data_IF_509249440911
#
_entry.id   IF_509249440911
#
_cell.length_a   1.000
_cell.length_b   1.000
_cell.length_c   1.000
_cell.angle_alpha   90.00
_cell.angle_beta   90.00
_cell.angle_gamma   90.00
#
_symmetry.space_group_name_H-M   'P 1'
#
loop_
_entity.id
_entity.type
_entity.pdbx_description
1 polymer ?
#
# COMPACT_ATOMS: atom_id res chain seq x y z
N UNK A 1 -12.64 23.17 21.02
CA UNK A 1 -12.04 21.76 20.34
C UNK A 1 -10.85 22.32 19.35
N UNK A 2 -9.77 21.59 18.67
CA UNK A 2 -9.21 22.72 17.64
C UNK A 2 -8.95 21.16 17.03
N UNK A 3 -9.60 20.86 16.35
CA UNK A 3 -9.36 19.60 15.58
C UNK A 3 -8.84 19.71 14.61
N UNK A 4 -7.87 18.45 13.98
CA UNK A 4 -7.10 18.76 13.20
C UNK A 4 -7.97 19.18 11.64
N UNK A 5 -9.01 18.91 11.67
CA UNK A 5 -9.81 19.15 10.31
C UNK A 5 -9.82 17.58 9.59
N UNK A 6 -9.22 16.73 10.01
CA UNK A 6 -9.04 15.32 8.82
C UNK A 6 -10.29 14.50 9.02
N UNK A 7 -10.75 13.66 8.23
CA UNK A 7 -12.21 13.03 7.89
C UNK A 7 -12.38 12.12 9.02
N UNK A 8 -11.59 11.61 9.21
CA UNK A 8 -11.53 10.80 10.80
C UNK A 8 -11.46 10.93 12.07
N UNK A 9 -10.88 12.07 12.69
CA UNK A 9 -11.34 12.50 13.45
C UNK A 9 -12.21 12.22 14.34
N UNK A 10 -11.93 11.24 15.59
CA UNK A 10 -13.48 11.19 16.96
C UNK A 10 -13.81 9.44 16.33
N UNK A 11 -12.83 8.76 15.56
CA UNK A 11 -12.94 7.82 15.19
C UNK A 11 -11.74 6.97 16.48
N UNK A 12 -12.34 6.15 16.62
CA UNK A 12 -11.42 4.84 17.69
C UNK A 12 -10.95 3.37 16.66
N UNK A 13 -9.97 3.26 16.88
CA UNK A 13 -9.13 1.84 16.13
C UNK A 13 -8.37 1.14 17.15
N UNK A 14 -8.90 -0.16 17.55
CA UNK A 14 -8.27 -0.98 18.02
C UNK A 14 -7.50 -2.12 17.30
N UNK A 15 -6.18 -1.97 17.01
CA UNK A 15 -5.32 -2.63 16.36
C UNK A 15 -4.60 -3.84 16.96
N UNK A 16 -5.01 -4.53 16.27
CA UNK A 16 -4.12 -6.34 16.51
C UNK A 16 -3.46 -6.38 15.29
N UNK A 17 -2.58 -6.39 14.77
CA UNK A 17 -1.88 -6.94 13.54
C UNK A 17 -0.83 -6.57 13.14
N UNK A 18 0.16 -7.20 12.57
CA UNK A 18 1.79 -7.45 12.56
C UNK A 18 1.94 -7.19 11.43
N UNK A 19 3.79 -7.53 11.02
CA UNK A 19 4.01 -7.23 9.32
C UNK A 19 3.85 -6.14 8.34
N UNK A 20 3.04 -5.95 7.19
CA UNK A 20 2.56 -5.30 6.69
C UNK A 20 0.71 -4.55 6.16
N UNK A 21 -0.05 -6.00 6.09
CA UNK A 21 -0.84 -5.67 5.50
C UNK A 21 -1.75 -5.12 6.68
N UNK A 22 -2.01 -5.46 7.62
CA UNK A 22 -2.92 -4.60 8.72
C UNK A 22 -2.71 -3.46 9.00
N UNK A 23 -1.22 -3.73 9.54
CA UNK A 23 -0.43 -2.11 10.09
C UNK A 23 -0.47 -1.07 8.42
N UNK A 24 -0.33 -1.26 7.49
CA UNK A 24 -0.69 -0.12 6.98
C UNK A 24 -1.99 -0.05 6.87
N UNK A 25 -3.02 -0.59 6.64
CA UNK A 25 -4.35 0.12 6.85
C UNK A 25 -4.92 0.93 8.30
N UNK A 26 -4.30 -0.11 9.43
CA UNK A 26 -3.98 1.28 10.50
C UNK A 26 -3.42 2.45 10.72
N UNK A 27 -2.09 2.53 9.54
CA UNK A 27 -1.59 3.72 9.97
C UNK A 27 -1.86 4.69 8.28
N UNK A 28 -2.56 4.25 7.51
CA UNK A 28 -3.46 4.88 6.41
C UNK A 28 -4.88 5.22 7.51
N UNK A 29 -5.41 5.01 8.28
CA UNK A 29 -6.16 5.73 8.96
C UNK A 29 -5.70 6.57 10.30
N UNK A 30 -5.00 6.06 10.77
CA UNK A 30 -4.02 7.01 11.67
C UNK A 30 -4.16 8.74 11.00
N UNK A 31 -3.45 8.47 10.03
CA UNK A 31 -3.18 10.00 9.11
C UNK A 31 -4.28 10.61 8.48
N UNK A 32 -6.01 9.69 8.47
CA UNK A 32 -7.08 10.57 7.87
C UNK A 32 -7.23 11.10 9.72
N UNK A 33 -7.08 10.82 10.46
CA UNK A 33 -7.33 11.24 11.92
C UNK A 33 -8.03 10.44 12.79
N UNK A 34 -7.95 9.14 12.33
CA UNK A 34 -8.27 8.26 13.45
C UNK A 34 -7.20 8.05 14.56
N UNK A 35 -8.32 7.89 15.90
CA UNK A 35 -6.88 7.87 16.65
C UNK A 35 -6.86 5.97 17.13
N UNK A 36 -5.64 5.20 16.51
CA UNK A 36 -5.25 4.04 16.72
C UNK A 36 -4.25 3.50 17.44
N UNK A 37 -5.29 2.74 18.34
CA UNK A 37 -4.41 2.20 19.44
C UNK A 37 -3.76 0.56 19.46
N UNK A 38 -2.46 0.31 18.33
CA UNK A 38 -2.15 -0.72 18.63
C UNK A 38 -2.00 -1.57 19.71
N UNK A 39 -2.22 -2.67 20.12
CA UNK A 39 -2.38 -3.76 21.17
C UNK A 39 -1.19 -4.59 21.23
N UNK A 40 -0.45 -4.71 21.54
CA UNK A 40 0.73 -5.66 21.65
C UNK A 40 1.35 -6.60 22.94
N UNK A 41 1.76 -7.51 22.31
CA UNK A 41 1.70 -8.69 23.19
C UNK A 41 3.12 -7.98 24.17
N UNK A 42 3.59 -8.44 25.80
CA UNK A 42 4.78 -7.96 26.56
C UNK A 42 6.30 -8.05 25.41
N UNK A 43 6.12 -8.64 24.61
CA UNK A 43 7.14 -9.09 23.63
C UNK A 43 7.10 -8.09 22.59
N UNK A 44 6.73 -7.57 22.45
CA UNK A 44 6.16 -6.48 20.96
C UNK A 44 5.84 -7.43 19.66
N UNK A 45 5.57 -6.24 18.77
CA UNK A 45 5.71 -6.57 17.48
C UNK A 45 6.86 -7.44 17.23
N UNK A 46 7.13 -8.58 16.57
CA UNK A 46 8.27 -9.03 15.59
C UNK A 46 9.17 -7.92 14.71
N UNK A 47 7.92 -7.31 14.19
CA UNK A 47 8.95 -6.22 12.94
C UNK A 47 9.29 -5.14 13.55
N UNK A 48 9.32 -5.29 15.04
CA UNK A 48 10.17 -3.72 16.00
C UNK A 48 11.94 -4.47 15.88
N UNK A 49 11.92 -5.42 14.97
CA UNK A 49 13.56 -6.04 15.73
C UNK A 49 13.70 -6.83 14.50
N UNK A 50 12.66 -7.15 13.73
CA UNK A 50 13.15 -7.55 12.00
C UNK A 50 14.37 -7.01 11.40
N UNK A 51 15.16 -7.25 10.87
CA UNK A 51 16.51 -7.27 10.22
C UNK A 51 16.74 -7.15 8.16
N UNK A 52 17.37 -7.17 8.18
CA UNK A 52 17.62 -6.90 6.47
C UNK A 52 16.10 -5.79 6.12
N UNK A 53 15.67 -6.92 5.00
CA UNK A 53 14.52 -5.87 4.66
C UNK A 53 13.30 -5.16 5.00
N UNK A 54 13.26 -6.14 6.35
CA UNK A 54 11.95 -5.93 7.44
C UNK A 54 12.61 -4.89 8.27
N UNK A 55 13.00 -4.14 8.42
CA UNK A 55 13.81 -2.87 9.30
C UNK A 55 13.15 -1.70 9.20
N UNK A 56 13.07 -1.29 7.89
CA UNK A 56 11.77 -0.53 7.62
C UNK A 56 10.24 -0.60 8.09
N UNK A 57 9.79 -1.67 8.40
CA UNK A 57 8.80 -2.24 8.24
C UNK A 57 7.72 -2.12 9.57
N UNK A 58 8.37 -1.98 11.03
CA UNK A 58 7.85 -1.43 11.85
C UNK A 58 7.71 0.42 12.05
N UNK A 59 8.69 1.03 11.87
CA UNK A 59 8.63 2.50 12.07
C UNK A 59 7.73 2.78 10.56
N UNK A 60 8.03 2.49 9.02
CA UNK A 60 6.78 2.80 7.94
C UNK A 60 5.22 2.68 8.43
N UNK A 61 4.92 1.58 8.96
CA UNK A 61 3.59 1.03 9.12
C UNK A 61 2.63 1.26 10.15
N UNK A 62 3.93 1.80 11.49
CA UNK A 62 3.35 1.86 12.95
C UNK A 62 3.52 3.65 12.99
N UNK A 63 3.97 4.07 12.52
CA UNK A 63 4.09 5.77 12.50
C UNK A 63 2.23 6.33 13.10
N UNK A 64 2.32 7.39 13.86
CA UNK A 64 1.11 8.03 14.41
C UNK A 64 0.14 6.98 14.97
N UNK A 65 0.66 5.56 15.38
CA UNK A 65 -0.27 4.79 16.35
C UNK A 65 0.06 5.38 17.52
N UNK A 66 -0.23 5.14 18.42
CA UNK A 66 -0.43 4.80 20.16
C UNK A 66 -0.07 3.24 20.26
N UNK A 67 1.00 2.94 20.97
CA UNK A 67 1.54 1.39 21.53
C UNK A 67 0.91 1.06 22.97
N UNK A 68 0.24 0.46 23.28
CA UNK A 68 -0.20 -0.62 24.54
C UNK A 68 0.05 -1.48 24.42
N UNK A 69 0.56 -2.35 25.70
CA UNK A 69 1.05 -3.72 26.09
C UNK A 69 -0.45 -4.60 26.54
N UNK A 70 -0.54 -5.37 26.41
CA UNK A 70 -1.14 -5.92 27.37
C UNK A 70 -0.92 -8.09 27.19
N UNK A 71 -0.59 -8.18 28.33
CA UNK A 71 -0.87 -10.00 28.47
C UNK A 71 -2.10 -10.58 28.84
N UNK A 72 -2.49 -11.37 28.39
CA UNK A 72 -3.72 -11.88 27.94
C UNK A 72 -3.92 -12.93 28.96
N UNK A 73 -2.63 -13.28 29.69
CA UNK A 73 -2.77 -14.18 30.45
C UNK A 73 -3.33 -13.90 31.87
N UNK A 74 -3.13 -12.61 32.24
CA UNK A 74 -3.90 -11.66 33.32
C UNK A 74 -5.44 -11.24 32.60
N UNK A 75 -5.86 -10.83 33.87
CA UNK A 75 -7.25 -10.81 34.17
C UNK A 75 -7.43 -9.32 33.89
N UNK A 76 -6.44 -8.41 34.39
CA UNK A 76 -6.78 -7.10 34.45
C UNK A 76 -5.85 -6.46 33.04
N UNK A 77 -5.25 -7.36 32.24
CA UNK A 77 -5.17 -6.58 30.73
C UNK A 77 -6.74 -7.16 29.79
N UNK A 78 -7.21 -8.27 29.75
CA UNK A 78 -8.10 -8.65 29.21
C UNK A 78 -9.39 -7.70 29.27
N UNK A 79 -9.35 -7.22 30.84
CA UNK A 79 -10.22 -6.33 31.22
C UNK A 79 -10.17 -4.90 30.48
N UNK A 80 -9.17 -4.97 30.55
CA UNK A 80 -8.30 -3.44 29.95
C UNK A 80 -8.75 -3.79 28.42
N UNK A 81 -8.76 -4.45 27.59
CA UNK A 81 -9.03 -4.87 26.37
C UNK A 81 -10.70 -4.74 25.91
N UNK A 82 -11.23 -5.46 26.95
CA UNK A 82 -12.81 -4.97 27.10
C UNK A 82 -13.24 -3.96 26.85
N UNK A 83 -12.69 -2.75 27.67
CA UNK A 83 -13.16 -1.64 27.80
C UNK A 83 -12.56 -0.70 26.37
N UNK A 84 -10.99 -0.78 26.01
CA UNK A 84 -11.36 -0.72 24.95
C UNK A 84 -11.90 -0.22 23.76
N UNK A 85 -12.51 -2.08 23.69
CA UNK A 85 -13.56 -2.24 22.35
C UNK A 85 -14.77 -2.26 23.08
N UNK A 86 -15.21 -1.68 24.14
CA UNK A 86 -16.43 -0.93 24.09
C UNK A 86 -16.46 0.05 23.77
N UNK A 87 -15.22 1.03 23.45
CA UNK A 87 -15.30 2.71 23.25
C UNK A 87 -14.70 2.54 21.82
N UNK A 88 -14.07 1.60 21.21
CA UNK A 88 -13.82 1.56 19.48
C UNK A 88 -14.93 1.30 18.95
N UNK A 89 -14.61 2.41 17.77
CA UNK A 89 -15.49 1.97 16.16
C UNK A 89 -14.94 0.37 15.42
N UNK A 90 -13.80 0.68 15.68
CA UNK A 90 -13.42 -0.20 14.42
C UNK A 90 -12.78 -1.52 15.58
N UNK A 91 -12.27 -2.60 15.69
CA UNK A 91 -11.73 -3.43 16.13
C UNK A 91 -10.78 -4.26 14.31
N UNK A 92 -9.70 -3.97 14.22
CA UNK A 92 -8.85 -4.17 13.06
C UNK A 92 -7.45 -5.37 14.06
N UNK A 93 -7.46 -6.74 12.57
CA UNK A 93 -6.84 -7.53 13.15
C UNK A 93 -6.06 -8.49 12.05
N UNK A 94 -4.77 -9.48 11.81
CA UNK A 94 -4.51 -10.21 10.93
C UNK A 94 -3.67 -11.62 10.91
N UNK A 95 -4.46 -12.17 12.04
CA UNK A 95 -4.28 -13.49 12.72
C UNK A 95 -4.51 -14.48 11.90
N UNK A 96 -4.25 -15.09 12.16
CA UNK A 96 -5.05 -16.99 11.43
C UNK A 96 -6.21 -17.26 12.09
N UNK A 97 -7.22 -17.49 11.59
CA UNK A 97 -8.35 -18.23 11.80
C UNK A 97 -8.34 -19.06 13.30
N UNK A 98 -8.59 -18.72 14.34
CA UNK A 98 -9.21 -19.68 15.53
C UNK A 98 -7.66 -19.08 16.48
N UNK A 99 -7.21 -18.34 16.27
CA UNK A 99 -6.18 -17.79 17.03
C UNK A 99 -6.75 -16.58 18.07
N UNK A 100 -7.42 -15.60 17.73
CA UNK A 100 -8.30 -14.98 18.27
C UNK A 100 -9.36 -15.46 19.28
N UNK A 101 -9.88 -16.16 17.97
CA UNK A 101 -11.32 -17.07 19.12
C UNK A 101 -11.12 -17.88 20.23
N UNK A 102 -10.17 -18.64 20.24
CA UNK A 102 -8.97 -18.86 21.62
C UNK A 102 -9.05 -17.76 22.69
N UNK A 103 -8.76 -16.54 22.58
CA UNK A 103 -8.70 -15.45 23.30
C UNK A 103 -9.93 -14.82 24.10
N UNK A 104 -10.71 -15.33 23.10
CA UNK A 104 -12.30 -14.80 23.09
C UNK A 104 -12.43 -13.09 22.29
N UNK A 105 -12.06 -13.29 21.29
CA UNK A 105 -11.60 -12.08 20.61
C UNK A 105 -11.93 -12.56 19.27
N UNK A 106 -13.09 -13.42 18.89
CA UNK A 106 -13.26 -14.07 17.45
C UNK A 106 -14.47 -12.76 17.13
N UNK A 107 -14.74 -12.80 15.78
CA UNK A 107 -15.36 -11.50 15.19
C UNK A 107 -17.31 -12.36 15.66
N UNK A 108 -17.31 -13.16 15.88
CA UNK A 108 -18.60 -13.69 16.02
C UNK A 108 -18.76 -13.27 17.67
N UNK A 109 -17.74 -13.48 18.47
CA UNK A 109 -18.07 -12.88 19.94
C UNK A 109 -17.93 -11.29 20.28
N UNK A 110 -17.24 -10.93 19.47
CA UNK A 110 -16.99 -8.98 19.90
C UNK A 110 -18.51 -8.58 19.04
N UNK A 111 -18.35 -9.54 17.97
CA UNK A 111 -19.93 -8.22 17.46
C UNK A 111 -21.44 -9.21 18.59
N UNK A 112 -21.47 -10.19 19.11
CA UNK A 112 -22.50 -10.05 20.02
C UNK A 112 -22.26 -9.28 21.46
N UNK A 113 -20.85 -9.08 22.13
CA UNK A 113 -20.73 -8.30 23.11
C UNK A 113 -20.53 -6.59 22.84
N UNK A 114 -20.22 -6.80 21.26
CA UNK A 114 -20.42 -5.03 20.89
C UNK A 114 -20.66 -4.89 19.89
N UNK A 115 -22.02 -5.17 19.44
CA UNK A 115 -22.57 -5.32 18.62
C UNK A 115 -22.54 -3.71 17.41
N UNK A 116 -21.85 -2.67 17.81
CA UNK A 116 -21.83 -1.46 17.17
C UNK A 116 -20.51 -1.69 16.15
N UNK A 117 -19.44 -2.46 17.26
CA UNK A 117 -18.23 -2.23 16.49
C UNK A 117 -17.82 -3.26 14.70
N UNK A 118 -17.34 -2.37 14.13
CA UNK A 118 -16.92 -2.69 12.82
C UNK A 118 -15.73 -3.65 13.41
N UNK A 119 -15.71 -5.29 13.06
CA UNK A 119 -14.55 -6.05 12.81
C UNK A 119 -13.83 -5.99 11.60
N UNK A 120 -13.06 -6.04 11.35
CA UNK A 120 -12.10 -5.92 10.37
C UNK A 120 -11.35 -7.08 10.19
N UNK A 121 -10.81 -7.67 9.76
CA UNK A 121 -9.70 -9.39 9.37
C UNK A 121 -9.28 -9.30 8.61
N UNK A 122 -7.94 -8.79 8.19
CA UNK A 122 -6.97 -9.05 6.57
C UNK A 122 -6.61 -10.84 7.47
N UNK A 123 -6.66 -11.33 6.00
CA UNK A 123 -6.86 -12.85 6.23
C UNK A 123 -5.84 -13.39 4.71
N UNK A 124 -5.04 -14.35 4.76
CA UNK A 124 -4.65 -15.15 3.48
C UNK A 124 -5.48 -15.28 2.68
N UNK A 125 -7.00 -15.81 2.99
CA UNK A 125 -7.95 -16.33 2.04
C UNK A 125 -9.36 -16.08 2.47
N UNK A 126 -9.70 -15.49 1.55
CA UNK A 126 -11.57 -15.25 2.11
C UNK A 126 -12.00 -17.02 1.97
N UNK A 127 -13.12 -17.38 2.33
CA UNK A 127 -13.81 -18.45 2.43
C UNK A 127 -13.95 -18.84 1.56
N UNK A 128 -13.18 -20.36 1.31
CA UNK A 128 -13.23 -21.32 0.65
C UNK A 128 -12.03 -22.59 1.07
N UNK A 129 -11.39 -22.93 -0.33
CA UNK A 129 -10.71 -24.18 0.03
C UNK A 129 -9.48 -23.65 0.59
N UNK A 130 -8.84 -22.83 0.57
CA UNK A 130 -7.55 -22.23 0.95
C UNK A 130 -8.13 -21.78 2.02
N UNK A 131 -8.91 -21.05 2.96
CA UNK A 131 -8.96 -20.14 4.15
C UNK A 131 -7.86 -20.38 5.11
N UNK A 132 -7.63 -21.94 5.51
CA UNK A 132 -6.71 -21.90 6.19
C UNK A 132 -5.25 -22.19 5.96
N UNK A 133 -5.09 -21.94 4.87
CA UNK A 133 -3.63 -21.99 4.45
C UNK A 133 -2.92 -20.99 4.83
N UNK A 134 -1.40 -21.31 5.63
CA UNK A 134 -0.99 -20.43 5.41
C UNK A 134 -0.34 -19.25 3.97
N UNK A 135 -0.70 -17.55 3.96
CA UNK A 135 -0.09 -17.11 2.77
C UNK A 135 0.97 -16.03 3.52
N UNK A 136 1.45 -15.61 2.80
CA UNK A 136 2.25 -14.33 2.41
C UNK A 136 2.67 -13.84 1.36
N UNK A 137 2.97 -12.46 1.18
CA UNK A 137 2.53 -11.70 0.07
C UNK A 137 3.22 -12.23 -1.61
N UNK A 138 4.71 -13.04 -1.08
CA UNK A 138 5.05 -13.67 -2.58
C UNK A 138 4.53 -14.78 -2.46
N UNK A 139 3.76 -15.48 -1.62
CA UNK A 139 3.19 -16.84 -1.72
C UNK A 139 2.03 -16.75 -3.18
N UNK A 140 1.36 -15.55 -2.50
CA UNK A 140 -0.27 -15.35 -3.40
C UNK A 140 0.24 -14.93 -4.35
N UNK A 141 1.31 -14.21 -4.93
CA UNK A 141 2.22 -13.65 -5.70
C UNK A 141 2.03 -14.77 -6.96
N UNK A 142 2.71 -16.11 -6.65
CA UNK A 142 3.11 -17.30 -7.12
C UNK A 142 1.79 -17.58 -7.73
N UNK A 143 0.70 -17.75 -6.52
CA UNK A 143 -0.35 -18.59 -6.65
C UNK A 143 -1.27 -18.15 -7.89
N UNK A 144 -1.41 -16.82 -7.63
CA UNK A 144 -2.30 -15.94 -8.11
C UNK A 144 -2.31 -15.60 -9.87
N UNK A 145 -0.84 -16.02 -10.57
CA UNK A 145 -0.27 -15.63 -11.62
C UNK A 145 0.54 -14.35 -11.77
N UNK A 146 0.08 -13.56 -10.45
CA UNK A 146 1.61 -11.86 -10.62
C UNK A 146 2.74 -12.39 -10.73
N UNK A 147 3.24 -13.06 -10.38
CA UNK A 147 4.77 -13.48 -10.80
C UNK A 147 4.84 -13.78 -12.13
N UNK A 148 4.24 -14.53 -12.38
CA UNK A 148 4.21 -15.03 -13.76
C UNK A 148 4.18 -14.01 -14.70
N UNK A 149 3.31 -12.71 -14.35
CA UNK A 149 3.33 -11.48 -15.42
C UNK A 149 4.25 -10.78 -15.06
N UNK A 150 4.85 -11.00 -14.09
CA UNK A 150 5.75 -9.61 -13.81
C UNK A 150 7.26 -10.40 -14.42
N UNK A 151 7.51 -11.20 -14.36
CA UNK A 151 8.41 -12.23 -14.83
C UNK A 151 8.50 -12.55 -16.07
N UNK A 152 9.53 -13.79 -16.60
CA UNK A 152 8.84 -14.47 -17.66
C UNK A 152 8.75 -16.18 -17.37
N UNK A 153 8.17 -16.95 -18.30
CA UNK A 153 7.85 -17.92 -18.27
C UNK A 153 9.08 -19.29 -17.30
N UNK A 154 9.98 -18.96 -17.89
CA UNK A 154 11.33 -19.55 -17.04
C UNK A 154 11.61 -18.91 -15.97
N UNK A 155 11.27 -17.48 -15.69
CA UNK A 155 11.67 -16.86 -14.27
C UNK A 155 10.76 -16.38 -14.36
N UNK A 156 9.72 -16.63 -13.64
CA UNK A 156 8.50 -15.60 -12.62
C UNK A 156 9.60 -15.00 -11.53
N UNK A 157 8.84 -13.74 -11.46
CA UNK A 157 9.40 -13.00 -10.61
C UNK A 157 8.13 -12.11 -9.73
N UNK A 158 8.48 -11.88 -8.13
CA UNK A 158 7.33 -10.74 -7.53
C UNK A 158 7.95 -9.59 -8.10
N UNK A 159 6.91 -8.61 -7.55
CA UNK A 159 7.15 -7.29 -7.56
C UNK A 159 8.08 -7.04 -6.32
N UNK A 160 8.80 -6.16 -6.37
CA UNK A 160 9.76 -5.38 -5.99
C UNK A 160 9.68 -5.02 -4.90
N UNK A 161 7.87 -5.22 -4.53
CA UNK A 161 7.97 -4.58 -2.91
C UNK A 161 6.91 -5.35 -2.48
N UNK A 162 6.28 -5.18 -1.01
CA UNK A 162 4.96 -5.85 -0.79
C UNK A 162 3.65 -5.62 -1.34
N UNK A 163 3.60 -4.96 -2.38
CA UNK A 163 2.44 -4.08 -3.35
C UNK A 163 1.50 -4.78 -2.93
N UNK A 164 1.37 -6.18 -2.85
CA UNK A 164 -0.05 -6.99 -2.56
C UNK A 164 -0.80 -6.59 -0.92
N UNK A 165 0.58 -6.36 0.02
CA UNK A 165 0.36 -6.39 1.51
C UNK A 165 -0.35 -4.82 1.30
N UNK A 166 0.26 -4.17 0.82
CA UNK A 166 0.02 -2.26 0.90
C UNK A 166 -1.52 -2.73 0.23
N UNK A 167 -1.65 -2.95 -0.88
CA UNK A 167 -3.10 -2.95 -1.30
C UNK A 167 -4.43 -3.02 -0.81
N UNK A 168 -3.88 -4.27 -0.01
CA UNK A 168 -4.48 -5.10 0.61
C UNK A 168 -5.14 -4.50 2.06
N UNK A 169 -4.11 -3.92 2.54
CA UNK A 169 -3.97 -2.56 3.88
C UNK A 169 -5.16 -1.53 3.35
N UNK A 170 -5.23 -1.25 1.85
CA UNK A 170 -6.09 0.16 1.45
C UNK A 170 -7.36 -0.37 1.02
N UNK A 171 -7.32 -2.00 0.66
CA UNK A 171 -8.98 -2.77 0.70
C UNK A 171 -9.21 -2.37 2.25
N UNK A 172 -8.40 -3.01 3.05
CA UNK A 172 -9.23 -2.31 4.80
C UNK A 172 -10.10 -1.34 4.68
N UNK A 173 -8.87 0.10 4.73
CA UNK A 173 -9.22 1.22 4.56
C UNK A 173 -10.63 1.37 3.77
N UNK A 174 -11.02 1.40 2.41
CA UNK A 174 -11.82 1.27 1.93
C UNK A 174 -13.01 0.74 2.08
N UNK A 175 -12.96 -0.24 2.96
CA UNK A 175 -13.92 -1.22 3.24
C UNK A 175 -14.73 -0.83 4.87
N UNK A 176 -13.65 -0.05 5.75
CA UNK A 176 -13.92 0.53 7.20
C UNK A 176 -14.18 1.68 6.84
N UNK A 177 -14.51 2.63 5.75
CA UNK A 177 -14.89 3.45 5.19
C UNK A 177 -16.02 3.48 5.14
N UNK A 178 -15.97 2.55 3.92
CA UNK A 178 -18.08 1.90 3.98
C UNK A 178 -18.49 1.66 5.04
N UNK A 179 -18.33 1.03 5.70
CA UNK A 179 -18.86 0.98 7.12
C UNK A 179 -18.70 1.46 8.37
N UNK A 180 -18.02 2.56 8.45
CA UNK A 180 -18.42 3.92 8.76
C UNK A 180 -19.72 4.77 8.57
N UNK A 181 -18.75 5.41 6.98
CA UNK A 181 -20.40 5.46 5.91
C UNK A 181 -21.83 5.12 6.56
N UNK A 182 -22.12 3.58 6.51
CA UNK A 182 -23.42 3.10 7.03
C UNK A 182 -24.07 3.93 8.13
N UNK A 183 -22.70 3.15 9.25
CA UNK A 183 -23.09 3.63 10.43
C UNK A 183 -23.42 5.50 10.95
N UNK A 184 -23.23 5.87 10.06
CA UNK A 184 -23.59 7.24 9.73
C UNK A 184 -24.94 7.55 9.29
N UNK A 185 -25.56 6.74 8.31
CA UNK A 185 -26.69 6.82 7.68
C UNK A 185 -27.49 6.21 8.75
N UNK A 186 -27.75 6.15 9.56
CA UNK A 186 -28.54 5.53 10.67
C UNK A 186 -28.25 4.11 11.35
N UNK A 187 -27.51 3.44 10.21
CA UNK A 187 -27.14 2.05 11.15
C UNK A 187 -26.32 2.04 12.34
N UNK A 188 -26.94 1.22 13.32
CA UNK A 188 -26.49 1.56 14.70
C UNK A 188 -25.37 -0.08 14.86
N UNK A 189 -25.89 -1.21 13.90
CA UNK A 189 -24.96 -1.86 13.88
C UNK A 189 -23.85 -1.75 13.28
N UNK A 190 -22.29 -2.88 13.78
CA UNK A 190 -21.02 -2.69 12.94
C UNK A 190 -20.75 -4.11 12.29
N UNK A 191 -20.13 -4.32 11.37
CA UNK A 191 -20.15 -5.06 9.97
C UNK A 191 -18.75 -5.84 10.64
N UNK A 192 -18.98 -7.53 10.32
CA UNK A 192 -17.80 -8.43 9.84
C UNK A 192 -17.11 -7.73 8.28
N UNK A 193 -15.81 -7.67 8.60
CA UNK A 193 -15.22 -7.53 6.91
C UNK A 193 -14.28 -8.40 6.84
N UNK A 194 -13.63 -9.44 6.02
CA UNK A 194 -12.94 -10.17 5.41
C UNK A 194 -11.93 -9.28 4.58
N UNK A 195 -10.46 -9.14 4.35
CA UNK A 195 -9.92 -9.16 3.32
C UNK A 195 -8.72 -9.89 2.77
N UNK A 196 -9.04 -10.29 1.96
CA UNK A 196 -8.21 -11.62 1.71
C UNK A 196 -7.35 -10.96 0.46
N UNK A 197 -5.65 -11.27 1.18
CA UNK A 197 -4.41 -11.24 0.27
C UNK A 197 -4.45 -11.81 -0.57
N UNK A 198 -4.77 -13.10 -1.27
CA UNK A 198 -4.79 -13.80 -2.07
C UNK A 198 -6.09 -13.18 -3.26
N UNK A 199 -7.15 -12.87 -3.18
CA UNK A 199 -8.34 -12.42 -3.78
C UNK A 199 -7.66 -10.99 -4.02
N UNK A 200 -6.94 -10.09 -3.24
CA UNK A 200 -6.38 -9.18 -3.35
C UNK A 200 -5.59 -9.18 -4.76
N UNK A 201 -4.67 -10.04 -4.37
CA UNK A 201 -3.91 -10.27 -5.67
C UNK A 201 -4.22 -10.74 -7.29
N UNK A 202 -5.64 -11.37 -7.00
CA UNK A 202 -6.49 -11.95 -8.20
C UNK A 202 -6.88 -10.79 -8.74
N UNK A 203 -7.48 -9.59 -7.58
CA UNK A 203 -7.82 -8.43 -8.24
C UNK A 203 -6.64 -7.19 -9.72
N UNK A 204 -5.67 -7.79 -9.34
CA UNK A 204 -4.25 -6.96 -9.55
C UNK A 204 -4.39 -7.99 -11.05
N UNK A 205 -4.17 -9.12 -11.47
CA UNK A 205 -4.27 -10.08 -12.62
C UNK A 205 -5.71 -10.24 -13.32
N UNK A 206 -6.86 -9.64 -13.09
CA UNK A 206 -7.89 -9.62 -13.46
C UNK A 206 -8.22 -9.51 -15.32
N UNK A 207 -7.22 -8.51 -15.28
CA UNK A 207 -7.54 -8.03 -16.96
C UNK A 207 -6.90 -9.24 -17.99
N UNK A 208 -5.67 -9.84 -17.09
CA UNK A 208 -5.14 -11.24 -17.86
C UNK A 208 -6.13 -12.59 -17.67
N UNK A 209 -6.83 -12.50 -16.42
CA UNK A 209 -7.85 -13.64 -16.60
C UNK A 209 -9.01 -13.33 -17.25
N UNK A 210 -9.55 -12.08 -17.79
CA UNK A 210 -10.46 -12.10 -18.60
C UNK A 210 -9.96 -11.98 -20.33
N UNK A 211 -8.75 -11.20 -20.57
CA UNK A 211 -8.01 -11.52 -21.86
C UNK A 211 -8.23 -13.36 -22.11
N UNK A 212 -7.77 -14.27 -21.25
CA UNK A 212 -8.28 -15.75 -21.54
C UNK A 212 -8.91 -16.04 -21.76
N UNK A 213 -10.37 -15.66 -21.01
CA UNK A 213 -11.90 -16.29 -21.00
C UNK A 213 -12.33 -15.45 -22.41
N UNK A 214 -12.07 -14.25 -22.95
CA UNK A 214 -12.28 -13.84 -23.79
C UNK A 214 -11.98 -14.72 -25.14
N UNK A 215 -10.79 -15.00 -25.03
CA UNK A 215 -9.70 -15.11 -26.13
C UNK A 215 -9.42 -16.67 -26.47
N UNK A 216 -9.24 -17.18 -25.42
CA UNK A 216 -8.96 -18.75 -25.33
C UNK A 216 -6.92 -18.77 -25.43
N UNK A 217 -6.42 -17.39 -25.24
CA UNK A 217 -5.02 -17.14 -25.55
C UNK A 217 -4.55 -17.12 -24.34
N UNK A 218 -3.60 -17.89 -24.01
CA UNK A 218 -2.56 -17.41 -22.75
C UNK A 218 -2.00 -16.23 -22.81
N UNK A 219 -2.40 -15.19 -22.05
CA UNK A 219 -1.53 -14.08 -21.46
C UNK A 219 -0.10 -14.30 -21.48
N UNK A 220 0.56 -12.87 -22.28
CA UNK A 220 1.92 -13.20 -22.64
C UNK A 220 2.57 -12.12 -21.21
N UNK A 221 3.59 -12.49 -20.58
CA UNK A 221 4.12 -11.48 -19.59
C UNK A 221 4.84 -10.56 -20.12
N UNK A 222 4.80 -9.50 -18.83
CA UNK A 222 5.37 -8.17 -19.19
C UNK A 222 6.51 -8.11 -20.08
N UNK A 223 7.78 -8.96 -19.84
CA UNK A 223 8.60 -8.97 -20.83
C UNK A 223 8.77 -9.19 -22.13
N UNK A 224 7.47 -10.13 -22.24
CA UNK A 224 7.25 -10.93 -23.16
C UNK A 224 6.09 -10.76 -24.12
N UNK A 225 5.45 -9.68 -24.02
CA UNK A 225 4.08 -9.18 -24.28
C UNK A 225 4.77 -8.65 -25.91
N UNK A 226 3.30 -8.61 -26.65
CA UNK A 226 3.61 -8.08 -27.90
C UNK A 226 3.23 -6.33 -27.70
N UNK A 227 4.19 -5.56 -28.47
CA UNK A 227 4.84 -4.38 -28.06
C UNK A 227 3.17 -3.34 -28.71
N UNK A 228 2.87 -2.31 -28.46
CA UNK A 228 1.69 -1.26 -28.42
C UNK A 228 2.21 -0.28 -29.32
N UNK A 229 3.51 -0.06 -29.30
CA UNK A 229 4.70 0.93 -30.34
C UNK A 229 5.85 0.43 -30.46
N UNK A 230 6.05 1.34 -31.58
CA UNK A 230 7.41 0.91 -32.18
C UNK A 230 8.71 0.94 -31.84
N UNK A 231 9.06 2.11 -30.87
CA UNK A 231 9.40 2.00 -29.61
C UNK A 231 9.25 2.64 -28.50
N UNK A 232 9.38 1.71 -27.33
CA UNK A 232 8.61 1.39 -26.11
C UNK A 232 9.25 0.56 -25.41
N UNK A 233 10.68 0.99 -24.68
CA UNK A 233 11.68 0.21 -24.63
C UNK A 233 12.56 1.00 -23.55
N UNK A 234 13.82 0.29 -22.43
CA UNK A 234 14.77 1.04 -22.15
C UNK A 234 15.69 0.35 -23.19
N UNK A 235 16.72 1.62 -22.86
CA UNK A 235 18.04 2.10 -23.44
C UNK A 235 19.11 1.93 -22.70
N UNK A 236 20.47 1.81 -22.91
CA UNK A 236 21.26 1.61 -22.27
C UNK A 236 21.96 3.64 -22.48
N UNK A 237 22.63 4.26 -21.58
CA UNK A 237 23.08 5.55 -22.47
C UNK A 237 24.28 5.45 -22.35
N UNK A 238 25.62 6.93 -22.37
CA UNK A 238 26.62 6.91 -22.32
C UNK A 238 26.42 7.10 -20.75
N UNK A 239 27.88 6.08 -20.46
CA UNK A 239 27.97 6.20 -18.93
C UNK A 239 27.78 5.43 -18.10
N UNK A 240 26.52 4.45 -18.21
CA UNK A 240 26.19 3.51 -17.77
C UNK A 240 24.75 3.51 -17.55
N UNK A 241 24.15 4.26 -17.50
CA UNK A 241 22.81 4.64 -16.87
C UNK A 241 21.69 4.07 -18.10
N UNK A 242 20.69 4.09 -17.66
CA UNK A 242 19.41 3.36 -18.55
C UNK A 242 18.11 4.58 -18.48
N UNK A 243 17.67 4.26 -19.50
CA UNK A 243 16.33 5.14 -19.94
C UNK A 243 15.61 4.54 -20.40
N UNK A 244 13.78 4.84 -19.94
CA UNK A 244 12.93 3.90 -21.07
C UNK A 244 12.22 5.31 -21.88
N UNK A 245 11.76 5.05 -22.96
CA UNK A 245 11.83 5.64 -23.85
C UNK A 245 10.72 5.50 -24.44
N UNK A 246 9.33 6.21 -24.70
CA UNK A 246 7.90 6.37 -25.24
C UNK A 246 7.37 6.36 -26.40
N UNK A 247 7.64 6.15 -27.68
CA UNK A 247 7.20 6.85 -28.71
C UNK A 247 5.51 6.54 -29.21
N UNK A 248 4.77 6.88 -28.56
CA UNK A 248 3.39 6.75 -28.55
C UNK A 248 2.70 7.14 -29.84
N UNK A 249 2.99 8.32 -30.60
CA UNK A 249 1.94 8.95 -31.40
C UNK A 249 3.07 9.04 -32.96
N UNK A 250 2.52 9.64 -33.91
CA UNK A 250 2.95 9.80 -35.06
C UNK A 250 3.79 11.22 -35.25
N UNK A 251 3.15 11.73 -34.43
CA UNK A 251 4.04 13.19 -34.14
C UNK A 251 5.09 12.84 -33.48
N UNK A 252 4.80 12.49 -32.44
CA UNK A 252 6.27 11.72 -31.70
C UNK A 252 7.66 10.99 -32.24
N UNK A 253 7.15 9.62 -33.31
CA UNK A 253 7.79 9.12 -34.45
C UNK A 253 8.45 9.92 -35.77
N UNK A 254 7.67 11.29 -35.78
CA UNK A 254 8.29 12.14 -36.58
C UNK A 254 9.52 12.92 -35.81
N UNK A 255 9.03 13.63 -34.75
CA UNK A 255 10.02 14.26 -34.45
C UNK A 255 10.90 13.70 -33.66
N UNK A 256 10.96 12.60 -33.17
CA UNK A 256 12.30 11.36 -32.67
C UNK A 256 13.00 10.99 -33.75
N UNK A 257 12.71 10.69 -34.95
CA UNK A 257 13.52 10.22 -36.30
C UNK A 257 14.31 11.53 -36.59
N UNK A 258 13.47 12.29 -36.90
CA UNK A 258 14.40 13.81 -37.51
C UNK A 258 15.74 14.34 -36.47
N UNK A 259 15.16 14.13 -34.85
CA UNK A 259 16.13 14.45 -33.90
C UNK A 259 17.33 13.49 -33.49
N UNK A 260 17.15 12.90 -33.87
CA UNK A 260 17.87 11.71 -33.53
C UNK A 260 18.58 10.62 -34.75
N UNK A 261 18.41 11.63 -35.75
CA UNK A 261 19.37 11.34 -37.21
C UNK A 261 18.71 10.28 -38.16
N UNK A 262 17.40 9.47 -37.50
CA UNK A 262 17.03 8.53 -38.04
C UNK A 262 15.86 8.65 -39.40
N UNK A 263 16.35 9.51 -40.26
CA UNK A 263 15.63 10.00 -41.42
C UNK A 263 15.40 8.59 -42.09
N UNK A 264 16.54 7.61 -42.09
CA UNK A 264 16.31 6.39 -42.99
C UNK A 264 14.65 5.67 -42.60
N UNK A 265 14.56 6.05 -41.65
CA UNK A 265 12.91 5.54 -40.98
C UNK A 265 11.74 6.14 -41.74
N UNK A 266 11.91 7.45 -42.01
CA UNK A 266 11.24 8.37 -42.52
C UNK A 266 10.94 8.02 -43.91
N UNK A 267 11.80 8.06 -44.31
CA UNK A 267 11.81 7.52 -45.74
C UNK A 267 11.34 5.90 -46.69
N UNK A 268 11.51 5.32 -45.60
CA UNK A 268 11.06 3.55 -45.76
C UNK A 268 9.51 3.97 -45.41
N UNK A 269 9.62 3.09 -47.06
CA UNK A 269 7.84 3.34 -47.49
C UNK A 269 7.45 1.86 -46.45
N UNK A 270 8.25 0.99 -46.23
CA UNK A 270 7.84 -0.37 -45.58
C UNK A 270 7.41 0.31 -43.79
N UNK A 271 7.74 1.43 -43.41
CA UNK A 271 7.23 2.03 -42.28
C UNK A 271 6.35 2.74 -41.51
N UNK A 272 5.49 2.84 -43.11
CA UNK A 272 4.28 4.24 -42.83
C UNK A 272 3.11 4.13 -42.33
N UNK A 273 2.91 3.00 -41.24
CA UNK A 273 2.01 2.90 -40.67
C UNK A 273 2.45 2.15 -38.96
N UNK A 274 2.07 2.58 -38.31
CA UNK A 274 2.47 2.23 -36.69
C UNK A 274 2.29 0.64 -36.74
N UNK A 275 1.48 -0.13 -37.19
CA UNK A 275 1.18 -1.53 -37.08
C UNK A 275 3.00 -1.89 -38.16
N UNK A 276 3.22 -1.40 -39.07
CA UNK A 276 4.34 -1.98 -39.69
C UNK A 276 5.78 -1.46 -38.64
N UNK A 277 5.72 -0.35 -38.43
CA UNK A 277 6.46 -0.18 -37.37
C UNK A 277 7.02 -1.61 -36.16
N UNK A 278 5.81 -1.62 -35.77
CA UNK A 278 5.89 -2.86 -34.16
C UNK A 278 6.08 -4.15 -34.91
N UNK A 279 6.10 -4.18 -36.53
CA UNK A 279 6.46 -5.58 -37.06
C UNK A 279 7.89 -5.57 -36.94
N UNK A 280 8.49 -4.58 -37.23
CA UNK A 280 9.86 -3.95 -38.03
C UNK A 280 10.75 -4.02 -36.43
N UNK A 281 10.39 -4.06 -35.41
CA UNK A 281 11.22 -3.72 -34.20
C UNK A 281 12.37 -4.46 -33.95
N UNK A 282 12.23 -5.61 -34.49
CA UNK A 282 13.73 -6.03 -34.36
C UNK A 282 15.20 -4.98 -35.57
N UNK A 283 14.35 -4.38 -36.11
CA UNK A 283 15.22 -3.73 -36.89
C UNK A 283 15.43 -2.28 -36.72
N UNK A 284 14.29 -1.96 -36.01
CA UNK A 284 14.38 -0.66 -35.27
C UNK A 284 14.90 -0.68 -34.02
N UNK A 285 14.86 -1.43 -33.10
CA UNK A 285 15.34 -1.08 -31.74
C UNK A 285 16.99 -1.08 -31.92
N UNK A 286 17.53 -1.93 -32.45
CA UNK A 286 18.81 -2.10 -32.03
C UNK A 286 19.27 -0.50 -33.31
N UNK A 287 19.07 -0.65 -34.37
CA UNK A 287 18.94 1.28 -34.81
C UNK A 287 19.26 2.19 -33.42
N UNK A 288 17.95 2.39 -32.91
CA UNK A 288 18.12 3.19 -31.74
C UNK A 288 18.64 2.66 -30.54
N UNK A 289 18.89 2.13 -30.44
CA UNK A 289 20.11 1.60 -29.08
C UNK A 289 21.12 1.85 -29.49
N UNK A 290 21.80 2.31 -30.72
CA UNK A 290 23.24 2.76 -31.10
C UNK A 290 23.47 3.73 -30.98
N UNK A 291 22.11 4.75 -31.64
CA UNK A 291 21.88 6.38 -31.19
C UNK A 291 22.14 6.70 -30.18
N UNK A 292 21.31 6.07 -29.19
CA UNK A 292 20.78 6.61 -28.13
C UNK A 292 22.13 6.28 -26.56
N UNK A 293 22.76 5.00 -27.07
CA UNK A 293 24.25 4.94 -26.44
C UNK A 293 25.06 5.96 -26.42
N UNK A 294 24.82 6.63 -27.37
CA UNK A 294 25.80 8.11 -27.45
C UNK A 294 25.71 9.33 -26.61
N UNK A 295 24.40 9.20 -26.22
CA UNK A 295 24.33 9.82 -25.25
C UNK A 295 24.12 10.14 -23.94
N UNK A 296 24.25 11.21 -22.83
CA UNK A 296 24.35 10.81 -21.64
C UNK A 296 22.95 11.22 -21.31
N UNK A 297 22.28 10.57 -20.59
CA UNK A 297 21.34 10.67 -19.55
C UNK A 297 20.47 11.82 -19.21
N UNK A 298 21.05 13.14 -18.90
CA UNK A 298 20.73 14.78 -18.81
C UNK A 298 20.84 15.14 -20.12
N UNK A 299 21.33 15.13 -21.26
CA UNK A 299 21.18 15.85 -22.25
C UNK A 299 20.06 14.92 -23.07
N UNK A 300 19.63 13.86 -23.18
CA UNK A 300 19.02 13.01 -23.70
C UNK A 300 17.61 13.64 -23.05
N UNK A 301 17.43 13.11 -21.76
CA UNK A 301 16.06 13.56 -21.08
C UNK A 301 15.80 15.30 -21.27
N UNK A 302 16.73 16.24 -21.33
CA UNK A 302 16.48 17.40 -21.42
C UNK A 302 15.55 17.46 -23.48
N UNK A 303 16.55 16.70 -23.95
CA UNK A 303 15.72 16.73 -25.39
C UNK A 303 14.91 15.79 -25.72
N UNK A 304 14.56 14.87 -25.02
CA UNK A 304 13.20 14.23 -25.17
C UNK A 304 12.06 15.35 -24.40
N UNK A 305 12.02 16.00 -23.24
CA UNK A 305 11.17 16.69 -22.98
C UNK A 305 10.48 17.63 -23.85
N UNK A 306 11.84 18.38 -24.20
CA UNK A 306 11.35 19.57 -25.44
C UNK A 306 10.68 18.72 -26.81
N UNK A 307 10.96 17.94 -26.90
CA UNK A 307 10.20 17.16 -28.09
C UNK A 307 8.56 16.97 -27.59
N UNK A 308 8.31 17.00 -26.07
CA UNK A 308 6.56 16.43 -25.18
C UNK A 308 7.23 14.59 -25.58
N UNK A 309 8.09 13.67 -25.84
CA UNK A 309 8.33 12.33 -25.71
C UNK A 309 8.30 11.92 -24.75
N UNK A 310 7.44 11.12 -23.76
CA UNK A 310 7.64 10.16 -23.03
C UNK A 310 8.84 9.29 -22.40
N UNK A 311 9.47 9.68 -21.62
CA UNK A 311 10.84 8.87 -20.93
C UNK A 311 11.03 9.15 -19.25
N UNK A 312 11.96 8.15 -18.64
CA UNK A 312 12.32 8.22 -17.65
C UNK A 312 14.07 7.87 -17.43
N UNK A 313 14.69 8.12 -17.20
CA UNK A 313 15.78 7.49 -16.09
C UNK A 313 15.21 6.40 -14.92
N UNK A 314 16.07 4.91 -15.28
CA UNK A 314 15.73 4.03 -14.42
C UNK A 314 16.16 4.44 -13.18
N UNK A 315 15.44 4.97 -12.13
CA UNK A 315 15.80 5.05 -10.82
C UNK A 315 16.03 4.10 -9.42
N UNK A 316 16.79 4.11 -8.91
CA UNK A 316 16.67 3.54 -7.40
C UNK A 316 15.75 4.27 -6.79
N UNK A 317 15.30 3.70 -5.58
CA UNK A 317 14.37 4.23 -4.21
C UNK A 317 15.43 5.07 -3.62
N UNK A 318 16.69 5.13 -3.70
CA UNK A 318 17.45 6.09 -3.10
C UNK A 318 17.42 7.30 -4.08
N UNK A 319 17.68 7.47 -5.42
CA UNK A 319 17.30 8.57 -6.01
C UNK A 319 16.30 9.35 -5.60
N UNK A 320 15.42 8.78 -4.66
CA UNK A 320 13.94 9.77 -4.91
C UNK A 320 14.32 10.86 -4.14
N UNK A 321 15.21 10.58 -2.74
CA UNK A 321 15.94 11.54 -1.90
C UNK A 321 15.96 12.86 -2.42
N UNK A 322 16.29 12.51 -3.95
CA UNK A 322 17.48 13.93 -4.56
C UNK A 322 15.97 14.62 -5.55
N UNK A 323 14.83 13.45 -6.07
CA UNK A 323 14.07 13.86 -6.94
C UNK A 323 13.33 15.16 -6.91
N UNK A 324 13.48 15.90 -7.85
CA UNK A 324 12.87 17.47 -7.67
C UNK A 324 11.18 17.07 -7.35
N UNK A 325 10.20 15.92 -7.96
CA UNK A 325 9.34 16.53 -7.77
C UNK A 325 8.52 15.51 -6.32
N UNK A 326 9.78 14.93 -5.63
CA UNK A 326 10.19 14.18 -4.51
C UNK A 326 10.07 15.30 -3.49
N UNK A 327 10.42 16.12 -4.05
CA UNK A 327 11.15 17.38 -3.02
C UNK A 327 10.32 18.74 -2.61
N UNK A 328 9.35 18.90 -3.64
CA UNK A 328 8.24 19.54 -3.55
C UNK A 328 7.75 19.60 -1.81
N UNK A 329 7.29 20.83 -1.87
CA UNK A 329 6.60 20.96 -0.43
C UNK A 329 6.03 19.87 -0.02
N UNK A 330 5.55 19.41 0.84
CA UNK A 330 4.67 17.83 1.16
C UNK A 330 4.97 16.54 0.59
N UNK A 331 6.07 16.72 -0.60
CA UNK A 331 6.44 15.13 -1.13
C UNK A 331 7.11 14.14 -0.18
N UNK A 332 7.69 14.44 0.69
CA UNK A 332 8.84 13.86 1.92
C UNK A 332 8.12 14.30 3.13
N UNK A 333 7.27 13.84 4.34
CA UNK A 333 7.49 13.80 5.62
C UNK A 333 8.05 13.83 6.41
N UNK A 334 8.39 14.47 7.41
CA UNK A 334 9.23 13.77 8.51
C UNK A 334 8.80 13.55 9.59
N UNK A 335 9.33 12.26 9.99
CA UNK A 335 8.86 11.31 11.31
C UNK A 335 9.99 10.98 11.87
N UNK A 336 9.55 10.32 13.20
CA UNK A 336 11.03 10.30 14.38
C UNK A 336 10.16 8.69 14.91
N UNK A 337 11.56 7.88 14.97
CA UNK A 337 11.62 6.75 15.48
C UNK A 337 11.66 6.81 16.87
N UNK A 338 10.80 5.71 17.85
CA UNK A 338 10.73 5.31 19.18
C UNK A 338 11.98 6.02 19.95
N UNK A 339 13.47 5.73 19.23
CA UNK A 339 14.56 6.39 19.93
C UNK A 339 14.88 7.67 19.50
N UNK A 340 13.62 8.41 18.58
CA UNK A 340 13.83 9.72 18.71
C UNK A 340 15.05 9.97 17.72
N UNK A 341 15.26 8.66 16.73
CA UNK A 341 15.28 9.41 15.35
C UNK A 341 15.11 9.76 14.14
N UNK A 342 15.49 10.86 13.09
CA UNK A 342 14.62 11.44 12.41
C UNK A 342 14.58 10.50 11.15
N UNK A 343 13.62 10.28 10.54
CA UNK A 343 13.61 9.67 8.63
C UNK A 343 12.78 10.11 8.22
N UNK A 344 12.48 10.65 7.16
CA UNK A 344 11.55 11.02 6.10
C UNK A 344 10.94 10.22 5.53
N UNK A 345 10.12 9.90 4.74
CA UNK A 345 9.12 9.33 4.42
C UNK A 345 8.23 9.90 3.41
N UNK A 346 7.60 9.59 1.96
CA UNK A 346 6.67 10.08 1.43
C UNK A 346 5.21 10.12 1.75
N UNK A 347 4.96 11.07 1.69
CA UNK A 347 3.25 11.47 2.25
C UNK A 347 2.77 10.45 1.56
N UNK A 348 1.35 10.18 2.24
CA UNK A 348 0.05 9.37 1.46
C UNK A 348 -0.31 10.20 0.58
N UNK A 349 -0.45 9.35 -0.83
CA UNK A 349 -0.70 10.34 -2.24
C UNK A 349 -2.04 10.62 -2.39
N UNK A 350 -2.43 11.66 -1.08
CA UNK A 350 -4.13 12.34 -1.06
C UNK A 350 -3.16 14.09 -0.46
N UNK A 351 -3.74 14.85 -0.90
CA UNK A 351 -3.44 16.21 -0.34
C UNK A 351 -5.20 16.39 0.16
N UNK A 352 -5.45 16.67 1.43
CA UNK A 352 -6.68 17.11 1.88
C UNK A 352 -6.77 19.16 2.23
N UNK A 353 -7.69 19.11 1.24
CA UNK A 353 -7.72 20.79 1.18
C UNK A 353 -7.06 21.42 0.75
N UNK A 354 -5.89 20.84 0.27
CA UNK A 354 -4.59 21.21 -0.76
C UNK A 354 -3.22 20.87 -0.09
N UNK A 355 -3.53 20.51 1.76
CA UNK A 355 -2.26 20.11 2.09
C UNK A 355 -2.23 18.19 2.40
N UNK A 356 -0.93 17.96 2.37
CA UNK A 356 -0.19 16.79 2.81
C UNK A 356 -0.38 16.49 4.24
N UNK A 357 -0.53 15.07 3.99
CA UNK A 357 -0.92 14.89 6.13
C UNK A 357 -0.01 13.54 6.10
N UNK A 358 -0.06 13.42 7.57
CA UNK A 358 1.42 12.92 8.02
C UNK A 358 2.51 12.84 8.15
N UNK A 359 2.83 14.60 8.43
CA UNK A 359 3.93 15.40 8.80
C UNK A 359 3.72 14.98 10.48
N UNK A 360 5.25 15.02 11.20
CA UNK A 360 5.93 15.05 12.48
C UNK A 360 4.78 13.79 13.03
N UNK A 361 4.63 12.97 12.42
CA UNK A 361 4.06 11.62 13.23
C UNK A 361 5.61 10.69 13.96
N UNK A 362 5.30 10.27 14.87
CA UNK A 362 6.19 9.43 15.67
C UNK A 362 5.72 7.56 16.08
N UNK A 363 7.14 7.20 15.86
CA UNK A 363 6.71 5.71 16.04
C UNK A 363 6.45 5.33 17.69
N UNK A 364 5.63 5.45 18.20
CA UNK A 364 5.51 4.80 19.91
C UNK A 364 6.72 3.63 20.25
N UNK A 365 7.45 3.78 21.53
CA UNK A 365 8.10 3.03 22.22
C UNK A 365 6.96 1.89 22.32
N UNK A 366 7.37 0.71 22.48
CA UNK A 366 7.16 -0.50 23.06
C UNK A 366 5.70 -0.65 24.09
N UNK A 367 4.57 -0.01 24.30
CA UNK A 367 4.12 -0.08 25.43
C UNK A 367 3.55 1.70 25.71
N UNK A 368 4.46 2.64 25.19
CA UNK A 368 4.69 4.32 25.86
C UNK A 368 3.53 4.72 26.23
N UNK A 369 1.97 4.09 25.81
CA UNK A 369 0.76 4.70 26.24
C UNK A 369 0.10 3.73 26.73
N UNK A 370 0.32 2.60 27.12
CA UNK A 370 -0.17 2.04 27.94
C UNK A 370 -0.68 2.36 29.51
N UNK A 371 -0.04 3.47 30.44
CA UNK A 371 -0.81 3.58 31.43
C UNK A 371 -1.51 5.24 31.24
N UNK A 372 -1.29 5.76 30.19
CA UNK A 372 -2.19 7.02 29.96
C UNK A 372 -3.39 6.15 29.25
N UNK A 373 -2.98 5.39 28.42
CA UNK A 373 -4.44 5.12 27.98
C UNK A 373 -5.74 3.86 28.61
N UNK A 374 -4.63 3.43 30.35
CA UNK A 374 -5.16 2.71 31.03
C UNK A 374 -6.14 3.74 31.87
N UNK A 375 -5.93 5.26 32.43
CA UNK A 375 -6.03 6.43 33.26
C UNK A 375 -7.27 6.68 32.27
N UNK A 376 -7.28 7.11 30.78
CA UNK A 376 -8.35 7.37 30.08
C UNK A 376 -9.71 6.50 30.25
N UNK A 377 -9.33 5.16 30.25
CA UNK A 377 -10.06 4.41 29.61
C UNK A 377 -10.98 4.67 31.36
N UNK A 378 -10.71 4.23 32.90
CA UNK A 378 -11.21 4.29 34.23
C UNK A 378 -11.72 5.98 34.52
N UNK A 379 -11.46 7.04 33.55
CA UNK A 379 -11.73 8.11 33.68
C UNK A 379 -13.59 8.17 32.58
N UNK A 380 -13.50 7.32 31.74
CA UNK A 380 -14.50 7.18 31.50
C UNK A 380 -15.73 6.28 31.71
N UNK A 381 -14.93 5.82 32.69
CA UNK A 381 -16.22 4.23 33.47
C UNK A 381 -16.86 5.70 34.73
N UNK A 382 -16.29 6.46 35.17
CA UNK A 382 -16.69 7.59 36.30
C UNK A 382 -17.86 8.15 35.64
N UNK A 383 -16.85 9.23 34.52
CA UNK A 383 -18.17 9.29 33.85
C UNK A 383 -19.42 8.92 33.75
N UNK A 384 -19.09 7.53 32.72
CA UNK A 384 -20.48 6.88 32.64
C UNK A 384 -21.37 6.75 33.40
N UNK A 385 -20.82 6.38 34.70
CA UNK A 385 -21.20 5.82 35.92
C UNK A 385 -22.39 6.78 36.38
N UNK A 386 -21.63 8.01 37.04
CA UNK A 386 -22.06 9.42 37.13
C UNK A 386 -23.53 9.70 36.63
N UNK A 387 -23.31 9.91 34.71
CA UNK A 387 -24.48 10.17 34.38
C UNK A 387 -25.69 8.81 34.38
N UNK A 388 -25.16 7.58 34.72
CA UNK A 388 -26.41 6.55 34.97
C UNK A 388 -26.92 7.29 36.10
N UNK A 389 -26.20 7.38 37.28
CA UNK A 389 -26.78 7.34 39.02
C UNK A 389 -27.95 8.90 38.56
N UNK A 390 -27.10 9.91 37.76
CA UNK A 390 -27.83 11.73 38.05
C UNK A 390 -29.54 11.29 37.16
N UNK A 391 -29.42 10.23 36.55
CA UNK A 391 -30.75 9.80 35.29
C UNK A 391 -32.07 9.07 35.89
N UNK A 392 -31.61 8.45 37.38
CA UNK A 392 -32.47 8.06 38.34
C UNK A 392 -32.71 8.94 39.36
N UNK A 393 -32.28 9.98 39.41
CA UNK A 393 -32.66 10.95 40.61
C UNK A 393 -33.75 12.14 39.91
#
# INVERSE_FOLDING_TARGET
MTGTGLPLEGVRVIEMTHMVMGPTCGMILAQLGAEVIKVEPPAGDKTRTLGGMGISFFPLFNRGKRSVVLDFSKVEDRATMDCLLATADVFLENFRDGQLEKQGLGAAELREKHPHLIVAGHKGFLSGPYEHRPALDEVVQMMSGLAAMTGTQEKPQRVGSSANDIMGGMFGVISILAALYQKRGGRSDGAEIRIGLFENCLFLVAQHMVEYEMTGNRPRSMPEREHAWPIYDIFDTAGGDRIFIGVVTEGHWQSFCMEFGLQEFLDDASLRTTTDRIMARSRIIPRVADVIKGWNVGELSAKLDRLNICFSPINRPEDMFSDPHVLRPGGLVNNTTADGVPFRVPALPIEWNGANIGEGLKVAALGADTIAVRAELETAEITSTAKAAGRRA
#
